data_IF_955789132907
#
_entry.id   IF_955789132907
#
_cell.length_a   1.000
_cell.length_b   1.000
_cell.length_c   1.000
_cell.angle_alpha   90.00
_cell.angle_beta   90.00
_cell.angle_gamma   90.00
#
_symmetry.space_group_name_H-M   'P 1'
#
loop_
_entity.id
_entity.type
_entity.pdbx_description
1 polymer ?
#
# COMPACT_ATOMS: atom_id res chain seq x y z
N UNK A 1 16.68 3.39 -10.29
CA UNK A 1 15.26 2.86 -10.75
C UNK A 1 13.62 3.60 -10.07
N UNK A 2 14.20 3.29 -8.57
CA UNK A 2 12.34 3.57 -7.80
C UNK A 2 12.14 4.41 -7.74
N UNK A 3 12.86 5.80 -7.81
CA UNK A 3 13.08 7.16 -7.98
C UNK A 3 11.72 7.70 -8.95
N UNK A 4 12.29 7.33 -10.30
CA UNK A 4 10.96 7.50 -11.55
C UNK A 4 9.79 6.89 -10.75
N UNK A 5 9.38 5.74 -10.42
CA UNK A 5 8.38 4.70 -9.92
C UNK A 5 7.84 5.69 -8.91
N UNK A 6 8.16 6.43 -8.31
CA UNK A 6 7.74 6.97 -7.45
C UNK A 6 7.08 8.27 -7.85
N UNK A 7 8.05 9.32 -8.51
CA UNK A 7 7.38 10.49 -8.90
C UNK A 7 6.22 9.97 -9.77
N UNK A 8 6.00 9.05 -11.08
CA UNK A 8 4.94 8.29 -11.37
C UNK A 8 3.42 8.52 -10.88
N UNK A 9 4.03 8.07 -9.36
CA UNK A 9 2.95 7.43 -8.58
C UNK A 9 2.58 8.49 -8.34
N UNK A 10 3.30 9.63 -7.45
CA UNK A 10 2.80 10.84 -7.24
C UNK A 10 1.51 11.65 -8.01
N UNK A 11 2.22 11.43 -9.60
CA UNK A 11 1.63 12.36 -10.40
C UNK A 11 0.11 11.50 -10.53
N UNK A 12 0.27 10.49 -10.99
CA UNK A 12 -1.17 9.35 -10.78
C UNK A 12 -2.12 9.86 -9.34
N UNK A 13 -1.19 9.61 -8.30
CA UNK A 13 -2.30 10.12 -7.20
C UNK A 13 -2.97 11.28 -6.80
N UNK A 14 -2.26 12.35 -7.56
CA UNK A 14 -2.71 14.03 -7.60
C UNK A 14 -3.62 14.00 -8.55
N UNK A 15 -3.92 12.76 -9.60
CA UNK A 15 -5.45 12.70 -10.39
C UNK A 15 -6.10 12.39 -9.99
N UNK A 16 -6.12 12.09 -8.58
CA UNK A 16 -7.26 10.72 -7.87
C UNK A 16 -6.82 9.15 -8.29
N UNK A 17 -6.28 8.38 -9.24
CA UNK A 17 -6.26 8.06 -9.79
C UNK A 17 -5.54 6.53 -8.78
N UNK A 18 -4.98 5.30 -9.37
CA UNK A 18 -4.35 4.47 -8.51
C UNK A 18 -3.45 3.98 -9.25
N UNK A 19 -2.75 3.02 -9.00
CA UNK A 19 -1.53 2.00 -10.14
C UNK A 19 -1.73 0.48 -9.45
N UNK A 20 -1.81 -0.24 -10.40
CA UNK A 20 -1.56 -1.73 -10.35
C UNK A 20 -0.41 -2.32 -9.06
N UNK A 21 -1.04 -2.96 -8.68
CA UNK A 21 0.09 -3.71 -7.59
C UNK A 21 1.66 -4.27 -8.11
N UNK A 22 2.44 -3.90 -8.25
CA UNK A 22 3.29 -4.81 -9.22
C UNK A 22 3.99 -5.65 -8.17
N UNK A 23 4.78 -6.83 -8.46
CA UNK A 23 5.67 -7.43 -7.97
C UNK A 23 6.69 -6.72 -7.49
N UNK A 24 7.05 -5.39 -7.55
CA UNK A 24 8.39 -4.82 -7.43
C UNK A 24 7.59 -3.80 -6.75
N UNK A 25 7.73 -3.76 -5.39
CA UNK A 25 7.22 -3.18 -4.22
C UNK A 25 8.11 -1.81 -3.71
N UNK A 26 7.75 -0.41 -4.97
CA UNK A 26 8.98 0.05 -4.99
C UNK A 26 7.95 2.00 -4.33
N UNK A 27 6.82 1.59 -4.12
CA UNK A 27 5.83 2.72 -3.71
C UNK A 27 6.27 3.09 -2.16
N UNK A 28 6.04 3.90 -1.67
CA UNK A 28 6.49 4.06 0.02
C UNK A 28 4.88 3.70 0.78
N UNK A 29 5.35 3.67 2.03
CA UNK A 29 3.85 3.49 2.91
C UNK A 29 2.75 4.70 2.69
N UNK A 30 2.90 5.62 2.66
CA UNK A 30 2.21 6.91 2.39
C UNK A 30 1.28 6.87 1.07
N UNK A 31 2.25 6.63 -0.34
CA UNK A 31 1.78 6.28 -1.57
C UNK A 31 0.57 5.04 -1.47
N UNK A 32 1.23 4.04 -1.09
CA UNK A 32 -0.02 2.99 -0.54
C UNK A 32 -1.05 3.14 -0.30
N UNK A 33 -1.00 3.70 1.22
CA UNK A 33 -2.28 4.44 1.74
C UNK A 33 -3.27 5.32 1.19
N UNK A 34 -2.73 6.27 0.79
CA UNK A 34 -3.32 7.27 0.18
C UNK A 34 -4.20 6.35 -1.71
N UNK A 35 -3.73 5.93 -2.16
CA UNK A 35 -3.99 4.39 -3.57
C UNK A 35 -4.96 3.53 -2.62
N UNK A 36 -5.02 3.14 -1.56
CA UNK A 36 -5.47 2.16 -1.15
C UNK A 36 -6.28 2.17 0.25
N UNK A 37 -6.79 3.40 0.33
CA UNK A 37 -7.93 3.45 1.74
C UNK A 37 -8.80 2.34 2.56
N UNK A 38 -9.15 1.62 1.89
CA UNK A 38 -9.89 0.44 1.97
C UNK A 38 -9.28 -0.58 2.76
N UNK A 39 -7.37 -0.59 2.80
CA UNK A 39 -6.75 -1.81 3.05
C UNK A 39 -6.66 -1.53 4.73
N UNK A 40 -7.32 -0.78 5.40
CA UNK A 40 -7.48 0.01 6.94
C UNK A 40 -8.24 -1.10 7.45
N UNK A 41 -9.48 -1.59 6.84
CA UNK A 41 -10.25 -2.46 6.87
C UNK A 41 -9.98 -4.04 7.57
N UNK A 42 -8.90 -3.85 6.91
CA UNK A 42 -8.09 -5.40 7.02
C UNK A 42 -7.89 -5.41 8.29
N UNK A 43 -7.62 -4.67 9.74
CA UNK A 43 -7.33 -4.47 11.04
C UNK A 43 -8.54 -4.87 11.72
N UNK A 44 -9.88 -4.57 11.03
CA UNK A 44 -10.77 -5.21 11.75
C UNK A 44 -11.24 -6.81 11.13
N UNK A 45 -10.93 -7.19 10.13
CA UNK A 45 -11.23 -8.10 9.50
C UNK A 45 -10.69 -9.42 10.11
N UNK A 46 -9.30 -9.16 10.24
CA UNK A 46 -8.17 -9.97 10.75
C UNK A 46 -6.98 -9.53 11.70
N UNK A 47 -7.63 -8.96 12.73
CA UNK A 47 -6.62 -8.74 14.21
C UNK A 47 -5.67 -9.50 14.35
N UNK A 48 -5.43 -11.09 14.17
CA UNK A 48 -4.50 -11.99 14.31
C UNK A 48 -3.73 -11.83 12.77
N UNK A 49 -3.43 -10.72 11.78
CA UNK A 49 -2.95 -10.56 10.71
C UNK A 49 -2.59 -12.64 9.96
N UNK A 50 -3.80 -13.32 10.33
CA UNK A 50 -3.27 -14.68 9.74
C UNK A 50 -3.28 -14.85 8.18
N UNK A 51 -4.02 -13.87 7.83
CA UNK A 51 -4.13 -13.59 5.88
C UNK A 51 -2.57 -12.31 5.56
N UNK A 52 -1.64 -12.42 5.61
CA UNK A 52 -0.47 -11.64 5.30
C UNK A 52 0.07 -12.46 4.23
N UNK A 53 0.92 -11.36 3.22
CA UNK A 53 2.07 -11.31 2.29
C UNK A 53 2.97 -10.72 2.22
N UNK A 54 4.10 -10.76 1.38
CA UNK A 54 5.07 -9.94 1.85
C UNK A 54 4.87 -8.21 1.35
N UNK A 55 3.84 -8.18 0.51
CA UNK A 55 3.44 -6.64 0.28
C UNK A 55 2.59 -6.10 1.07
N UNK A 56 1.86 -7.05 2.07
CA UNK A 56 1.28 -6.47 3.18
C UNK A 56 2.12 -6.29 4.49
N UNK A 57 2.96 -7.27 4.59
CA UNK A 57 3.93 -6.89 5.57
C UNK A 57 5.50 -5.75 4.91
N UNK A 58 5.52 -5.27 3.74
CA UNK A 58 6.32 -3.93 3.11
C UNK A 58 5.40 -2.78 3.59
N UNK A 59 4.27 -2.93 3.71
CA UNK A 59 3.50 -1.57 3.48
C UNK A 59 2.88 -1.62 4.93
N UNK A 60 3.42 -2.44 5.90
CA UNK A 60 2.40 -2.44 7.30
C UNK A 60 1.60 -2.07 7.83
N UNK A 61 0.53 -2.22 7.57
CA UNK A 61 -1.04 -2.28 7.98
C UNK A 61 -0.70 -2.66 9.92
N UNK A 62 -0.73 -1.68 10.53
CA UNK A 62 -0.51 -2.13 11.83
C UNK A 62 -2.09 -2.42 12.16
N UNK A 63 -1.81 -3.45 12.89
CA UNK A 63 -2.86 -4.69 13.61
C UNK A 63 -2.85 -4.08 14.84
N UNK A 64 -3.77 -3.36 14.91
CA UNK A 64 -3.93 -2.85 16.67
C UNK A 64 -4.19 -4.41 17.31
N UNK A 65 -2.78 -4.44 18.82
CA UNK A 65 -3.51 -5.50 19.37
C UNK A 65 -4.82 -5.52 20.53
#
# INVERSE_FOLDING_TARGET
>A
MSVIIRELIDAVLQNQGSYYLPYQLHATTEQFQKAYPQFKLKARLDPQNKFSNMLLKRYHIETVQ
#
